data_IF_208434559765
#
_entry.id   IF_208434559765
#
_cell.length_a   1.000
_cell.length_b   1.000
_cell.length_c   1.000
_cell.angle_alpha   90.00
_cell.angle_beta   90.00
_cell.angle_gamma   90.00
#
_symmetry.space_group_name_H-M   'P 1'
#
loop_
_entity.id
_entity.type
_entity.pdbx_description
1 polymer ?
#
# COMPACT_ATOMS: atom_id res chain seq x y z
N UNK A 1 -88.86 2.14 -22.44
CA UNK A 1 -87.38 1.95 -22.53
C UNK A 1 -86.83 2.19 -22.51
N UNK A 2 -86.46 2.94 -21.47
CA UNK A 2 -84.95 3.87 -20.83
C UNK A 2 -83.66 3.12 -20.31
N UNK A 3 -82.64 2.73 -21.77
CA UNK A 3 -80.96 2.05 -21.49
C UNK A 3 -80.50 2.72 -20.72
N UNK A 4 -79.56 2.43 -19.94
CA UNK A 4 -78.69 2.74 -18.98
C UNK A 4 -77.40 2.49 -19.54
N UNK A 5 -76.43 3.49 -20.09
CA UNK A 5 -75.18 3.29 -20.58
C UNK A 5 -73.92 3.17 -19.40
N UNK A 6 -73.78 2.11 -18.64
CA UNK A 6 -72.68 2.23 -17.80
C UNK A 6 -71.23 2.44 -18.22
N UNK A 7 -70.73 3.80 -17.84
CA UNK A 7 -69.23 3.76 -18.37
C UNK A 7 -68.36 3.22 -16.77
N UNK A 8 -67.63 2.35 -17.56
CA UNK A 8 -66.40 1.87 -17.23
C UNK A 8 -65.43 2.64 -16.96
N UNK A 9 -65.37 3.35 -15.33
CA UNK A 9 -63.85 3.96 -15.28
C UNK A 9 -62.63 2.96 -15.10
N UNK A 10 -61.81 2.50 -16.07
CA UNK A 10 -60.72 1.86 -15.60
C UNK A 10 -59.61 3.13 -14.99
N UNK A 11 -59.28 2.59 -13.76
CA UNK A 11 -58.63 3.06 -12.89
C UNK A 11 -56.89 2.73 -12.88
N UNK A 12 -56.55 3.43 -14.04
CA UNK A 12 -54.81 3.22 -14.03
C UNK A 12 -54.60 2.87 -12.87
N UNK A 13 -53.53 1.86 -12.21
CA UNK A 13 -53.00 1.63 -10.76
C UNK A 13 -51.55 2.01 -11.31
N UNK A 14 -51.41 2.94 -11.07
CA UNK A 14 -49.63 3.56 -10.98
C UNK A 14 -48.87 2.20 -10.19
N UNK A 15 -48.24 1.98 -10.76
CA UNK A 15 -47.01 0.86 -10.58
C UNK A 15 -45.95 1.71 -9.34
N UNK A 16 -46.77 1.43 -8.22
CA UNK A 16 -45.45 2.15 -7.48
C UNK A 16 -44.28 0.85 -7.44
N UNK A 17 -43.26 1.44 -7.94
CA UNK A 17 -42.34 0.29 -7.67
C UNK A 17 -40.95 0.22 -6.30
N UNK A 18 -42.24 -0.71 -5.33
CA UNK A 18 -41.17 -1.03 -4.25
C UNK A 18 -39.88 -1.28 -4.75
N UNK A 19 -39.42 -0.11 -4.20
CA UNK A 19 -37.96 -0.90 -3.19
C UNK A 19 -37.97 -2.02 -2.22
N UNK A 20 -36.99 -2.72 -2.30
CA UNK A 20 -37.16 -4.05 -1.23
C UNK A 20 -37.24 -3.19 -0.07
N UNK A 21 -37.60 -3.58 0.91
CA UNK A 21 -37.49 -3.29 2.23
C UNK A 21 -36.22 -3.69 2.87
N UNK A 22 -35.65 -4.67 2.17
CA UNK A 22 -34.80 -5.60 3.03
C UNK A 22 -33.10 -5.07 2.05
N UNK A 23 -33.52 -4.04 1.37
CA UNK A 23 -32.32 -3.92 0.52
C UNK A 23 -31.57 -2.62 0.69
N UNK A 24 -31.48 -2.26 2.41
CA UNK A 24 -30.45 -1.69 3.29
C UNK A 24 -29.12 -1.66 2.86
N UNK A 25 -28.99 -0.25 2.39
CA UNK A 25 -27.48 -0.22 2.36
C UNK A 25 -27.26 0.37 3.81
N UNK A 26 -25.77 -0.51 4.51
CA UNK A 26 -25.62 0.00 5.77
C UNK A 26 -25.27 1.83 5.43
N UNK A 27 -25.66 2.20 6.55
CA UNK A 27 -25.54 4.09 6.69
C UNK A 27 -24.33 4.20 7.51
N UNK A 28 -23.59 2.94 8.07
CA UNK A 28 -22.26 3.06 9.14
C UNK A 28 -21.20 2.66 8.65
N UNK A 29 -21.24 2.59 7.99
CA UNK A 29 -19.56 2.08 6.84
C UNK A 29 -20.02 2.98 5.09
N UNK A 30 -18.89 3.06 5.05
CA UNK A 30 -18.61 3.40 3.32
C UNK A 30 -18.07 2.75 2.75
N UNK A 31 -18.71 1.54 1.92
CA UNK A 31 -18.43 1.08 0.73
C UNK A 31 -17.60 1.03 -0.06
N UNK A 32 -16.46 -0.31 -0.22
CA UNK A 32 -15.42 -0.07 -0.95
C UNK A 32 -15.67 0.82 -2.52
N UNK A 33 -17.12 0.54 -3.15
CA UNK A 33 -17.36 0.88 -4.22
C UNK A 33 -17.20 2.73 -4.21
N UNK A 34 -18.55 2.85 -3.06
CA UNK A 34 -18.20 4.48 -2.70
C UNK A 34 -17.03 5.13 -2.40
N UNK A 35 -15.95 4.83 -2.16
CA UNK A 35 -14.20 5.12 -1.59
C UNK A 35 -13.75 5.17 -2.94
N UNK A 36 -13.78 4.26 -3.63
CA UNK A 36 -13.25 4.18 -5.31
C UNK A 36 -13.80 4.93 -6.35
N UNK A 37 -15.04 5.10 -6.34
CA UNK A 37 -15.74 6.36 -7.13
C UNK A 37 -16.06 7.42 -6.98
N UNK A 38 -15.25 8.19 -5.60
CA UNK A 38 -15.49 9.40 -5.03
C UNK A 38 -13.75 9.82 -5.14
N UNK A 39 -13.28 11.32 -5.92
CA UNK A 39 -11.68 11.62 -5.75
C UNK A 39 -11.41 11.78 -4.14
N UNK A 40 -12.27 11.76 -3.07
CA UNK A 40 -11.60 12.66 -2.01
C UNK A 40 -11.43 11.40 -1.13
N UNK A 41 -12.85 10.60 -0.92
CA UNK A 41 -12.03 9.49 -0.22
C UNK A 41 -11.30 8.05 -0.91
N UNK A 42 -10.69 8.69 -2.37
CA UNK A 42 -9.91 7.54 -3.16
C UNK A 42 -8.77 8.29 -2.37
N UNK A 43 -8.80 9.56 -2.18
CA UNK A 43 -7.00 10.51 -2.09
C UNK A 43 -6.81 9.98 -0.22
N UNK A 44 -8.23 9.74 0.32
CA UNK A 44 -8.20 9.74 1.66
C UNK A 44 -7.65 8.14 2.13
N UNK A 45 -7.76 7.28 1.53
CA UNK A 45 -7.43 5.78 1.62
C UNK A 45 -6.11 5.96 1.46
N UNK A 46 -5.83 6.66 -0.05
CA UNK A 46 -3.86 6.99 0.09
C UNK A 46 -3.30 7.30 0.87
N UNK A 47 -3.75 8.85 1.35
CA UNK A 47 -3.09 9.22 2.44
C UNK A 47 -3.13 8.66 3.72
N UNK A 48 -4.03 7.66 4.05
CA UNK A 48 -3.58 6.68 5.23
C UNK A 48 -2.12 5.26 4.77
N UNK A 49 -2.50 5.15 3.35
CA UNK A 49 -1.45 4.20 2.92
C UNK A 49 0.37 5.17 3.10
N UNK A 50 0.22 6.41 2.88
CA UNK A 50 1.28 7.57 2.53
C UNK A 50 1.80 7.75 4.46
N UNK A 51 1.09 7.22 5.30
CA UNK A 51 0.68 7.70 6.52
C UNK A 51 1.68 6.33 7.31
N UNK A 52 1.34 5.09 7.15
CA UNK A 52 1.96 3.82 6.97
C UNK A 52 3.11 3.30 6.72
N UNK A 53 3.27 3.83 5.70
CA UNK A 53 4.54 3.68 4.98
C UNK A 53 6.10 3.76 5.23
N UNK A 54 5.96 4.73 6.50
CA UNK A 54 7.57 4.82 6.84
C UNK A 54 8.23 5.35 6.30
N UNK A 55 8.28 6.45 5.45
CA UNK A 55 9.31 6.74 4.52
C UNK A 55 10.79 7.05 5.10
N UNK A 56 10.47 7.66 6.21
CA UNK A 56 11.38 7.94 7.60
C UNK A 56 11.16 7.31 8.44
N UNK A 57 11.96 6.64 9.13
CA UNK A 57 11.94 5.88 10.67
C UNK A 57 12.39 7.14 11.32
N UNK A 58 11.13 8.28 12.06
CA UNK A 58 11.55 9.07 13.16
C UNK A 58 12.07 8.08 14.33
N UNK A 59 12.51 7.34 14.71
CA UNK A 59 12.85 6.93 15.78
C UNK A 59 13.96 7.01 16.44
N UNK A 60 14.36 7.51 17.69
CA UNK A 60 15.80 8.04 18.64
C UNK A 60 15.15 9.10 19.57
N UNK A 61 16.26 9.36 20.14
CA UNK A 61 15.98 10.55 21.02
C UNK A 61 16.36 12.08 19.60
N UNK A 62 15.22 13.10 19.97
CA UNK A 62 14.93 13.87 19.20
C UNK A 62 16.06 15.00 18.57
N UNK A 63 16.94 14.88 18.73
CA UNK A 63 18.47 15.35 18.17
C UNK A 63 18.91 14.99 16.63
N UNK A 64 19.02 13.61 16.77
CA UNK A 64 19.61 12.39 15.77
C UNK A 64 18.22 11.21 15.42
N UNK A 65 17.79 11.50 14.09
CA UNK A 65 17.11 10.39 13.55
C UNK A 65 17.77 8.90 13.23
N UNK A 66 18.57 8.35 14.41
CA UNK A 66 19.32 7.14 14.70
C UNK A 66 18.92 6.11 14.71
N UNK A 67 17.37 6.22 14.18
CA UNK A 67 16.76 4.32 14.55
C UNK A 67 16.35 3.94 13.22
N UNK A 68 17.96 4.65 12.41
CA UNK A 68 17.83 4.05 11.10
C UNK A 68 18.44 2.84 10.60
N UNK A 69 18.35 2.10 9.98
CA UNK A 69 19.16 0.86 9.51
C UNK A 69 20.24 0.90 9.24
N UNK A 70 20.31 2.43 8.69
CA UNK A 70 22.01 2.72 8.57
C UNK A 70 23.08 2.64 9.71
N UNK A 71 22.23 2.83 10.92
CA UNK A 71 22.55 3.20 12.33
C UNK A 71 23.17 1.85 12.79
N UNK A 72 23.23 0.15 11.75
CA UNK A 72 23.83 -0.64 11.94
C UNK A 72 25.52 -0.81 11.68
N UNK A 73 25.92 0.09 10.93
CA UNK A 73 27.00 0.28 10.61
C UNK A 73 27.95 1.28 12.09
N UNK A 74 29.26 0.78 11.72
CA UNK A 74 30.06 1.63 12.63
C UNK A 74 29.80 2.30 13.57
N UNK A 75 28.85 3.62 12.93
CA UNK A 75 28.43 4.95 13.53
C UNK A 75 27.95 5.06 14.83
N UNK A 76 27.10 3.82 14.79
CA UNK A 76 26.44 3.70 15.96
C UNK A 76 27.08 3.38 17.66
N UNK A 77 28.19 2.23 17.37
CA UNK A 77 28.87 1.85 18.18
C UNK A 77 29.30 2.80 19.20
N UNK A 78 29.77 4.30 18.92
CA UNK A 78 29.70 5.11 19.67
C UNK A 78 28.57 5.77 20.94
N UNK A 79 27.17 5.10 20.45
CA UNK A 79 26.59 5.19 21.48
C UNK A 79 26.60 4.08 22.08
N UNK A 80 27.96 3.65 23.27
CA UNK A 80 27.50 1.97 23.92
C UNK A 80 27.17 2.43 25.12
N UNK A 81 26.07 2.64 25.07
CA UNK A 81 25.28 2.95 26.39
C UNK A 81 23.82 2.49 26.40
N UNK A 82 23.47 1.65 27.29
CA UNK A 82 22.21 0.26 27.01
C UNK A 82 20.82 1.44 27.32
N UNK A 83 20.89 2.87 28.16
CA UNK A 83 19.39 3.61 27.87
C UNK A 83 19.67 4.27 26.70
N UNK A 84 19.82 4.63 25.57
CA UNK A 84 20.22 5.32 24.54
C UNK A 84 19.40 4.20 23.54
N UNK A 85 18.07 5.17 23.11
CA UNK A 85 17.76 4.93 21.98
C UNK A 85 18.10 4.15 20.52
N UNK A 86 19.50 4.79 20.73
CA UNK A 86 20.19 4.27 19.46
C UNK A 86 20.65 2.83 19.70
N UNK A 87 21.50 2.68 20.60
CA UNK A 87 21.96 1.40 21.35
C UNK A 87 20.83 0.73 20.92
N UNK A 88 19.41 0.58 21.82
CA UNK A 88 18.60 0.04 22.12
C UNK A 88 18.09 -0.36 20.51
N UNK A 89 17.79 0.47 19.80
CA UNK A 89 17.17 0.00 18.49
C UNK A 89 17.75 -0.81 17.46
N UNK A 90 20.16 -0.59 18.13
CA UNK A 90 20.65 -1.34 16.93
C UNK A 90 21.07 -2.25 17.80
N UNK A 91 21.86 -2.08 18.62
CA UNK A 91 22.87 -2.99 19.25
C UNK A 91 21.85 -4.17 20.49
N UNK A 92 20.86 -4.13 20.74
CA UNK A 92 20.02 -4.65 21.58
C UNK A 92 19.03 -5.17 21.11
N UNK A 93 19.51 -6.37 19.68
CA UNK A 93 18.94 -6.90 19.35
C UNK A 93 18.22 -8.66 19.39
N UNK A 94 17.47 -8.20 20.29
CA UNK A 94 16.71 -9.96 21.54
C UNK A 94 15.97 -9.87 20.19
N UNK A 95 15.96 -11.32 19.83
CA UNK A 95 15.46 -12.10 18.87
C UNK A 95 14.72 -12.80 19.65
N UNK A 96 13.21 -13.15 19.63
CA UNK A 96 12.27 -14.06 20.61
C UNK A 96 11.55 -14.68 19.36
N UNK A 97 10.79 -15.80 19.60
CA UNK A 97 9.78 -16.70 19.19
C UNK A 97 8.59 -15.46 18.09
N UNK A 98 8.61 -14.15 19.03
CA UNK A 98 7.80 -13.31 18.02
C UNK A 98 8.49 -11.99 17.02
N UNK A 99 9.69 -12.09 16.77
CA UNK A 99 10.51 -11.68 16.15
C UNK A 99 11.66 -10.29 16.94
N UNK A 100 11.26 -9.32 16.26
CA UNK A 100 12.51 -8.14 17.15
C UNK A 100 11.44 -6.89 17.75
N UNK A 101 10.36 -7.18 18.12
CA UNK A 101 8.96 -6.45 18.48
C UNK A 101 9.64 -4.89 18.78
N UNK A 102 9.06 -4.26 17.80
CA UNK A 102 9.42 -2.85 18.12
C UNK A 102 10.93 -2.21 17.71
N UNK A 103 11.57 -2.89 16.98
CA UNK A 103 13.39 -2.74 16.37
C UNK A 103 13.33 -2.46 15.33
N UNK A 104 13.97 -1.46 14.53
CA UNK A 104 13.95 -0.93 13.05
C UNK A 104 14.41 -2.08 12.37
N UNK A 105 14.53 -3.11 12.64
CA UNK A 105 14.64 -4.16 11.79
C UNK A 105 13.00 -5.06 11.38
N UNK A 106 12.59 -5.04 12.84
CA UNK A 106 10.73 -5.49 12.80
C UNK A 106 10.18 -4.89 11.54
N UNK A 107 10.12 -5.02 10.47
CA UNK A 107 9.89 -4.24 9.43
C UNK A 107 8.81 -5.63 8.39
N UNK A 108 7.72 -5.82 8.86
CA UNK A 108 7.05 -7.04 7.68
C UNK A 108 5.81 -6.76 7.51
N UNK A 109 5.31 -5.88 6.72
CA UNK A 109 4.01 -4.76 6.66
C UNK A 109 3.02 -5.30 5.44
N UNK A 110 3.15 -6.27 5.59
CA UNK A 110 2.22 -7.09 4.10
C UNK A 110 0.84 -6.39 4.47
N UNK A 111 0.22 -5.57 5.84
CA UNK A 111 -1.01 -5.06 5.87
C UNK A 111 -0.57 -4.17 4.81
N UNK A 112 0.45 -3.32 4.83
CA UNK A 112 0.65 -2.28 3.80
C UNK A 112 0.17 -2.51 2.25
N UNK A 113 1.27 -3.73 2.25
CA UNK A 113 1.08 -4.09 0.92
C UNK A 113 -0.13 -4.32 -0.19
N UNK A 114 -1.10 -5.34 1.11
CA UNK A 114 -2.48 -5.96 1.26
C UNK A 114 -3.51 -4.55 0.43
N UNK A 115 -3.38 -3.43 1.23
CA UNK A 115 -4.17 -1.92 1.17
C UNK A 115 -3.52 -1.42 -0.15
N UNK A 116 -2.53 -1.33 -0.62
CA UNK A 116 -1.92 -1.09 -1.71
C UNK A 116 -2.45 -2.00 -2.77
N UNK A 117 -2.82 -3.02 -2.77
CA UNK A 117 -3.35 -3.72 -4.00
C UNK A 117 -4.43 -3.77 -4.18
N UNK A 118 -5.16 -3.73 -2.68
CA UNK A 118 -6.77 -2.85 -2.95
C UNK A 118 -7.14 -1.32 -4.28
N UNK A 119 -6.43 -1.22 -3.76
CA UNK A 119 -6.21 0.12 -4.29
C UNK A 119 -6.22 0.19 -5.60
N UNK A 120 -4.99 -0.81 -5.94
CA UNK A 120 -4.00 -1.04 -7.05
C UNK A 120 -5.31 -1.55 -8.41
N UNK A 121 -6.04 -2.66 -7.59
CA UNK A 121 -7.18 -3.39 -8.43
C UNK A 121 -8.53 -2.52 -8.74
N UNK A 122 -9.02 -2.06 -7.24
CA UNK A 122 -10.26 -1.41 -7.22
C UNK A 122 -10.54 0.48 -7.92
N UNK A 123 -9.46 1.08 -7.85
CA UNK A 123 -9.48 2.39 -8.22
C UNK A 123 -9.52 2.06 -9.53
N UNK A 124 -9.00 1.87 -10.42
CA UNK A 124 -9.52 1.71 -12.19
C UNK A 124 -10.54 1.25 -12.72
N UNK A 125 -11.50 0.65 -12.05
CA UNK A 125 -12.86 0.45 -11.78
C UNK A 125 -13.86 1.26 -11.78
N UNK A 126 -13.58 2.61 -11.29
CA UNK A 126 -14.29 3.56 -10.95
C UNK A 126 -14.51 3.97 -12.87
N UNK A 127 -15.91 4.61 -12.84
CA UNK A 127 -16.27 4.95 -14.29
C UNK A 127 -16.28 6.09 -14.04
N UNK A 128 -15.98 6.93 -13.06
CA UNK A 128 -16.15 8.77 -12.14
C UNK A 128 -14.84 9.28 -12.59
N UNK A 129 -14.13 8.62 -12.43
CA UNK A 129 -12.83 9.25 -12.10
C UNK A 129 -11.67 9.55 -13.65
N UNK A 130 -10.98 10.35 -13.96
CA UNK A 130 -10.58 10.49 -15.24
C UNK A 130 -9.30 9.76 -15.06
N UNK A 131 -8.87 8.90 -16.04
CA UNK A 131 -7.66 8.28 -15.87
C UNK A 131 -6.53 8.51 -16.29
N UNK A 132 -6.55 10.12 -15.84
CA UNK A 132 -4.97 10.90 -15.58
C UNK A 132 -4.70 11.01 -13.90
N UNK A 133 -6.18 10.90 -13.44
CA UNK A 133 -6.41 11.09 -11.93
C UNK A 133 -6.14 9.44 -11.45
N UNK A 134 -6.70 8.18 -12.58
CA UNK A 134 -6.18 7.02 -11.97
C UNK A 134 -5.21 6.63 -11.96
N UNK A 135 -4.42 6.63 -12.78
CA UNK A 135 -3.02 6.58 -13.52
C UNK A 135 -2.14 7.10 -12.10
N UNK A 136 -1.83 8.31 -11.86
CA UNK A 136 -1.23 9.28 -11.02
C UNK A 136 -1.43 8.03 -9.76
N UNK A 137 -2.55 8.07 -8.96
CA UNK A 137 -2.81 7.49 -7.55
C UNK A 137 -3.10 6.00 -7.56
N UNK A 138 -3.02 5.20 -9.19
CA UNK A 138 -2.25 4.16 -8.44
C UNK A 138 -0.99 3.68 -8.94
N UNK A 139 -0.42 5.09 -9.97
CA UNK A 139 1.25 4.91 -9.45
C UNK A 139 1.77 5.22 -8.25
N UNK A 140 1.06 6.11 -7.43
CA UNK A 140 1.74 6.52 -5.96
C UNK A 140 1.35 5.24 -5.42
N UNK A 141 0.55 4.36 -5.21
CA UNK A 141 0.04 3.16 -4.45
C UNK A 141 1.44 2.22 -4.64
N UNK A 142 1.01 1.96 -5.92
CA UNK A 142 2.42 1.02 -6.70
C UNK A 142 3.83 1.22 -6.26
N UNK A 143 3.96 2.84 -5.75
CA UNK A 143 5.82 3.01 -5.52
C UNK A 143 5.47 2.99 -3.91
N UNK A 144 4.87 3.00 -2.88
CA UNK A 144 4.29 2.36 -1.79
C UNK A 144 4.22 1.12 -1.62
N UNK A 145 4.08 0.59 -2.59
CA UNK A 145 4.27 -1.38 -2.24
C UNK A 145 5.51 -1.76 -2.64
N UNK A 146 6.37 -0.67 -3.83
CA UNK A 146 7.29 -1.16 -4.02
C UNK A 146 8.60 -0.66 -2.67
N UNK A 147 7.98 0.26 -2.49
CA UNK A 147 8.89 0.91 -1.37
C UNK A 147 8.95 -0.30 -0.30
N UNK A 148 7.93 -0.65 0.36
CA UNK A 148 7.84 -1.76 1.27
C UNK A 148 8.55 -2.96 1.12
N UNK A 149 8.53 -3.61 -0.21
CA UNK A 149 9.40 -4.49 -0.70
C UNK A 149 10.97 -3.84 -0.35
N UNK A 150 10.77 -2.85 -0.76
CA UNK A 150 12.62 -2.99 -0.79
C UNK A 150 12.63 -2.88 0.86
N UNK A 151 12.16 -2.40 1.57
CA UNK A 151 12.34 -2.00 2.99
C UNK A 151 12.81 -3.03 3.82
N UNK A 152 11.82 -4.52 3.25
CA UNK A 152 11.84 -6.12 3.47
C UNK A 152 13.05 -6.79 2.77
N UNK A 153 13.31 -6.32 1.41
CA UNK A 153 14.87 -7.16 0.53
C UNK A 153 15.64 -6.50 1.40
N UNK A 154 16.43 -5.18 2.16
CA UNK A 154 17.46 -5.39 2.44
C UNK A 154 17.36 -5.68 4.15
N UNK A 155 16.59 -6.01 4.52
CA UNK A 155 16.24 -6.72 5.86
C UNK A 155 16.55 -8.10 5.53
N UNK A 156 15.46 -9.13 4.75
CA UNK A 156 15.45 -10.18 4.96
C UNK A 156 15.47 -11.11 3.36
N UNK A 157 16.43 -10.22 3.09
CA UNK A 157 16.59 -10.53 1.02
C UNK A 157 15.43 -10.90 0.60
N UNK A 158 15.08 -12.25 0.32
CA UNK A 158 13.88 -12.98 -0.16
C UNK A 158 12.34 -13.18 0.24
N UNK A 159 11.79 -12.58 0.03
CA UNK A 159 10.14 -12.83 0.36
C UNK A 159 9.50 -12.94 -0.26
N UNK A 160 7.68 -13.01 0.05
CA UNK A 160 7.02 -13.55 -0.31
C UNK A 160 6.58 -12.70 -0.94
N UNK A 161 6.50 -12.95 -2.74
CA UNK A 161 6.11 -11.64 -3.65
C UNK A 161 4.42 -11.83 -3.57
N UNK A 162 3.52 -10.77 -3.48
CA UNK A 162 2.02 -10.56 -3.21
C UNK A 162 1.43 -9.33 -3.80
N UNK A 163 1.30 -9.34 -5.06
CA UNK A 163 0.64 -8.37 -6.31
C UNK A 163 -0.54 -8.04 -6.38
N UNK A 164 -1.71 -9.12 -5.18
CA UNK A 164 -3.32 -9.09 -5.67
C UNK A 164 -3.91 -8.85 -4.16
N UNK A 165 -4.91 -8.97 -4.59
CA UNK A 165 -5.53 -8.80 -3.20
C UNK A 165 -5.68 -11.05 -2.99
N UNK A 166 -5.46 -11.38 -2.05
CA UNK A 166 -5.67 -12.49 -1.00
C UNK A 166 -7.02 -12.46 -0.48
N UNK A 167 -8.24 -13.26 -1.10
CA UNK A 167 -9.52 -13.53 -0.52
C UNK A 167 -9.35 -13.50 0.89
N UNK A 168 -10.42 -13.26 1.63
CA UNK A 168 -10.89 -13.38 3.07
C UNK A 168 -10.98 -15.47 3.40
N UNK A 169 -11.87 -15.47 2.57
CA UNK A 169 -11.92 -17.60 2.81
C UNK A 169 -10.63 -17.91 1.47
N UNK A 170 -9.57 -17.38 1.36
CA UNK A 170 -8.89 -17.82 0.21
C UNK A 170 -8.52 -19.19 0.80
N UNK A 171 -7.92 -19.94 -0.59
CA UNK A 171 -7.20 -21.60 0.12
C UNK A 171 -5.76 -21.04 0.80
N UNK A 172 -5.30 -22.16 1.07
CA UNK A 172 -4.07 -22.57 2.08
C UNK A 172 -2.60 -22.01 1.74
N UNK A 173 -2.76 -22.61 -0.10
CA UNK A 173 -1.24 -21.82 -0.77
C UNK A 173 -1.71 -20.70 -1.25
N UNK A 174 -3.00 -19.91 -1.07
CA UNK A 174 -3.09 -18.55 -1.39
C UNK A 174 -2.51 -17.34 -0.07
N UNK A 175 -2.54 -18.23 1.06
CA UNK A 175 -2.38 -17.61 2.12
C UNK A 175 -0.86 -17.60 3.07
N UNK A 176 -0.15 -18.95 2.32
CA UNK A 176 1.05 -19.66 2.51
C UNK A 176 1.99 -19.04 1.25
N UNK A 177 2.25 -18.15 0.65
CA UNK A 177 3.02 -18.38 -0.13
C UNK A 177 4.43 -18.59 -0.17
N UNK A 178 5.00 -19.73 -0.89
CA UNK A 178 6.40 -19.66 -0.66
C UNK A 178 7.33 -18.30 -0.76
N UNK A 179 8.68 -17.81 -0.32
CA UNK A 179 9.32 -16.84 -0.48
C UNK A 179 9.74 -16.95 -1.97
N UNK A 180 9.72 -15.56 -2.73
CA UNK A 180 10.44 -15.56 -3.51
C UNK A 180 12.09 -15.21 -3.50
N UNK A 181 12.84 -15.56 -4.22
CA UNK A 181 14.23 -15.22 -4.27
C UNK A 181 14.26 -13.81 -4.03
N UNK A 182 15.93 -13.20 -3.43
CA UNK A 182 16.01 -11.72 -3.45
C UNK A 182 16.26 -10.83 -4.95
N UNK A 183 16.36 -11.47 -5.89
CA UNK A 183 16.53 -11.04 -7.13
C UNK A 183 15.02 -10.75 -7.81
N UNK A 184 14.65 -11.68 -7.26
CA UNK A 184 12.64 -11.22 -7.84
C UNK A 184 12.25 -10.46 -7.28
N UNK A 185 12.48 -10.00 -6.27
CA UNK A 185 11.88 -9.02 -5.16
C UNK A 185 12.40 -7.14 -5.97
N UNK A 186 13.96 -7.11 -6.23
CA UNK A 186 14.84 -6.76 -7.19
C UNK A 186 14.42 -6.10 -8.61
N UNK A 187 14.13 -7.55 -8.94
CA UNK A 187 13.41 -7.15 -11.00
C UNK A 187 12.02 -7.12 -10.67
N UNK A 188 11.24 -7.12 -9.72
CA UNK A 188 9.46 -7.14 -9.59
C UNK A 188 9.92 -4.92 -9.28
N UNK A 189 10.65 -4.41 -8.25
CA UNK A 189 10.85 -3.03 -7.66
C UNK A 189 11.37 -2.73 -8.86
N UNK A 190 12.28 -2.87 -10.13
CA UNK A 190 12.20 -2.02 -11.29
C UNK A 190 11.49 -2.39 -12.52
N UNK A 191 10.51 -2.76 -11.93
CA UNK A 191 9.95 -3.17 -13.26
C UNK A 191 8.35 -2.42 -12.61
N UNK A 192 8.07 -2.03 -11.09
CA UNK A 192 7.48 -1.28 -11.09
C UNK A 192 7.78 0.08 -10.97
N UNK A 193 8.89 1.11 -10.74
CA UNK A 193 9.41 2.31 -11.48
C UNK A 193 9.50 3.04 -12.74
N UNK A 194 9.70 1.54 -13.33
CA UNK A 194 9.92 1.92 -14.84
C UNK A 194 8.35 2.09 -15.77
N UNK A 195 7.68 1.44 -14.90
CA UNK A 195 6.05 1.51 -15.11
C UNK A 195 5.21 3.01 -14.60
N UNK A 196 5.38 2.94 -13.79
CA UNK A 196 4.69 4.60 -13.16
C UNK A 196 5.70 5.38 -13.19
N UNK A 197 6.81 5.59 -13.89
CA UNK A 197 7.79 6.64 -14.08
C UNK A 197 6.99 8.21 -14.61
N UNK A 198 6.12 7.29 -15.77
CA UNK A 198 5.48 8.48 -16.40
C UNK A 198 4.26 8.99 -16.06
N UNK A 199 3.77 8.40 -15.26
CA UNK A 199 2.95 8.76 -14.62
C UNK A 199 2.51 9.63 -13.45
N UNK A 200 3.13 9.72 -13.11
CA UNK A 200 3.69 10.71 -11.50
C UNK A 200 4.28 11.78 -11.91
N UNK A 201 3.58 12.97 -11.08
CA UNK A 201 3.70 14.21 -11.38
C UNK A 201 5.25 14.74 -11.28
N UNK A 202 6.17 15.67 -12.26
CA UNK A 202 7.53 16.29 -11.55
C UNK A 202 7.49 17.19 -10.82
N UNK A 203 6.48 17.59 -10.39
CA UNK A 203 6.11 18.55 -9.10
C UNK A 203 4.81 18.26 -8.83
N UNK A 204 4.86 17.51 -7.89
CA UNK A 204 3.37 17.38 -7.16
C UNK A 204 2.36 18.63 -6.82
N UNK A 205 1.21 18.59 -6.76
CA UNK A 205 0.35 19.92 -6.19
C UNK A 205 0.70 20.19 -4.87
N UNK A 206 0.30 19.47 -4.39
CA UNK A 206 0.73 19.03 -3.26
C UNK A 206 1.95 18.43 -2.22
N UNK A 207 2.75 19.57 -1.65
CA UNK A 207 4.06 18.76 -0.87
C UNK A 207 3.61 17.32 0.11
N UNK A 208 5.38 16.71 -0.39
CA UNK A 208 5.10 15.33 0.68
C UNK A 208 4.95 14.02 -0.87
N UNK A 209 3.92 14.34 -1.49
CA UNK A 209 3.75 13.45 -3.03
C UNK A 209 4.74 12.87 -3.60
N UNK A 210 4.62 11.74 -4.12
CA UNK A 210 5.23 11.11 -4.66
C UNK A 210 5.20 11.67 -5.98
N UNK A 211 6.59 12.03 -5.94
CA UNK A 211 7.36 12.49 -7.80
C UNK A 211 7.71 11.85 -8.61
N UNK A 212 7.69 11.59 -10.00
CA UNK A 212 8.66 11.37 -10.76
C UNK A 212 10.27 10.79 -10.07
N UNK A 213 10.58 12.10 -9.33
CA UNK A 213 12.21 12.06 -9.02
C UNK A 213 12.12 10.95 -7.59
N UNK A 214 11.03 11.18 -6.79
CA UNK A 214 10.85 10.06 -5.66
C UNK A 214 10.89 8.48 -6.60
N UNK A 215 10.62 8.35 -7.89
CA UNK A 215 10.41 6.82 -8.13
C UNK A 215 11.51 6.46 -9.00
N UNK A 216 12.32 7.65 -9.87
CA UNK A 216 13.72 7.26 -9.85
C UNK A 216 15.06 7.27 -8.86
N UNK A 217 14.41 8.09 -8.01
CA UNK A 217 15.22 7.56 -6.76
C UNK A 217 15.50 6.31 -5.94
N UNK A 218 14.40 5.48 -5.96
CA UNK A 218 14.12 4.67 -5.13
C UNK A 218 14.72 3.10 -6.34
N UNK A 219 14.36 3.75 -7.67
CA UNK A 219 14.62 2.77 -8.91
C UNK A 219 16.40 2.83 -8.75
N UNK A 220 16.87 3.79 -8.93
CA UNK A 220 18.53 4.12 -8.32
C UNK A 220 19.16 2.97 -7.01
N UNK A 221 18.57 3.82 -6.17
CA UNK A 221 18.88 2.90 -5.09
C UNK A 221 18.71 1.32 -4.92
N UNK A 222 17.83 1.11 -5.01
CA UNK A 222 17.65 -0.27 -4.92
C UNK A 222 18.04 -1.01 -5.88
N UNK A 223 18.52 -0.62 -7.42
CA UNK A 223 19.68 -1.30 -8.06
C UNK A 223 20.77 -1.21 -7.56
N UNK A 224 21.39 -0.22 -6.86
CA UNK A 224 22.92 -0.32 -6.39
C UNK A 224 22.67 -1.30 -5.33
N UNK A 225 21.96 -1.62 -4.57
CA UNK A 225 21.91 -2.59 -3.69
C UNK A 225 21.90 -4.05 -4.25
N UNK A 226 20.76 -4.56 -5.36
CA UNK A 226 20.63 -5.13 -6.33
C UNK A 226 22.49 -5.56 -6.85
N UNK A 227 22.92 -4.69 -7.19
CA UNK A 227 24.29 -4.83 -8.19
C UNK A 227 25.22 -5.47 -7.10
N UNK A 228 25.17 -4.61 -6.18
CA UNK A 228 26.24 -5.05 -5.18
C UNK A 228 25.83 -6.56 -4.84
N UNK A 229 24.83 -6.68 -4.68
CA UNK A 229 24.86 -8.52 -4.13
C UNK A 229 24.92 -9.74 -5.50
N UNK A 230 24.60 -8.83 -6.57
CA UNK A 230 25.02 -9.73 -8.20
C UNK A 230 26.84 -9.80 -7.63
N UNK A 231 27.42 -9.07 -7.35
CA UNK A 231 29.10 -9.10 -7.75
C UNK A 231 29.39 -9.69 -6.39
N UNK A 232 29.02 -9.87 -5.80
CA UNK A 232 29.48 -10.03 -4.00
C UNK A 232 28.90 -10.87 -3.25
N UNK A 233 27.65 -11.16 -3.61
CA UNK A 233 26.69 -11.88 -2.97
C UNK A 233 27.23 -13.30 -3.25
N UNK A 234 26.66 -14.90 -2.57
CA UNK A 234 27.39 -16.14 -1.91
C UNK A 234 26.03 -16.65 -2.60
N UNK A 235 24.82 -16.10 -3.63
CA UNK A 235 23.75 -16.99 -3.73
C UNK A 235 22.94 -16.18 -5.26
#
# INVERSE_FOLDING_TARGET
>A
MTGNKIYVIFFQLFQISCTDPFDLTRTDIISDELVFDDPVLADAFLFDLYDRARFHISSGNGNLNMGLISSYGGESRNYGVSWQIPYTQVIDVDYNENGLTGKVLDYYNYRLIRECNQLITKLPESERLSENFINSRVSEARFIRAHAYFEMAKRFGGVPLVTDVIPVQGSEDELFRPRNSEREIYDFILSEMNDIVNHLPTYPEQDGRISKWAALSLKSRSMLYAASIANFGTE
#
